data_IF_542104654019
#
_entry.id   IF_542104654019
#
_cell.length_a   1.000
_cell.length_b   1.000
_cell.length_c   1.000
_cell.angle_alpha   90.00
_cell.angle_beta   90.00
_cell.angle_gamma   90.00
#
_symmetry.space_group_name_H-M   'P 1'
#
loop_
_entity.id
_entity.type
_entity.pdbx_description
1 polymer ?
#
# COMPACT_ATOMS: atom_id res chain seq x y z
N UNK A 1 5.24 4.72 26.22
CA UNK A 1 5.64 3.93 25.04
C UNK A 1 6.03 5.48 23.94
N UNK A 2 6.93 5.28 23.87
CA UNK A 2 7.78 6.35 22.92
C UNK A 2 7.15 6.39 21.38
N UNK A 3 6.35 7.58 21.09
CA UNK A 3 5.75 7.75 19.78
C UNK A 3 6.61 7.27 18.57
N UNK A 4 7.65 7.74 18.91
CA UNK A 4 9.45 7.71 17.68
C UNK A 4 9.45 6.71 17.09
N UNK A 5 9.10 5.40 17.89
CA UNK A 5 8.92 4.02 17.09
C UNK A 5 7.57 3.42 16.39
N UNK A 6 6.75 4.45 15.93
CA UNK A 6 5.09 4.12 15.34
C UNK A 6 5.39 4.14 13.65
N UNK A 7 5.73 3.47 12.72
CA UNK A 7 5.48 3.45 11.61
C UNK A 7 3.83 3.25 10.89
N UNK A 8 3.94 4.64 10.12
CA UNK A 8 2.20 4.54 9.06
C UNK A 8 2.98 4.19 7.71
N UNK A 9 1.98 3.35 7.71
CA UNK A 9 2.08 2.41 6.22
C UNK A 9 0.88 3.28 5.38
N UNK A 10 1.27 3.46 3.92
CA UNK A 10 0.41 4.17 3.11
C UNK A 10 0.98 3.53 1.72
N UNK A 11 -0.09 3.61 0.77
CA UNK A 11 -0.09 2.72 -0.89
C UNK A 11 -0.04 4.15 -1.88
N UNK A 12 0.27 4.17 -2.65
CA UNK A 12 0.23 5.10 -3.68
C UNK A 12 0.26 4.28 -4.80
N UNK A 13 -0.69 4.52 -6.30
CA UNK A 13 -0.22 3.58 -7.30
C UNK A 13 -1.61 3.12 -8.14
N UNK A 14 -1.63 1.90 -8.64
CA UNK A 14 -3.22 1.54 -9.65
C UNK A 14 -3.51 1.01 -8.05
N UNK A 15 -4.44 1.61 -8.22
CA UNK A 15 -6.12 0.51 -7.82
C UNK A 15 -5.96 1.09 -6.61
N UNK A 16 -5.04 2.31 -5.49
CA UNK A 16 -5.16 2.36 -4.29
C UNK A 16 -5.96 2.95 -3.93
N UNK A 17 -7.26 2.94 -3.25
CA UNK A 17 -8.06 2.78 -2.66
C UNK A 17 -9.70 2.45 -2.96
N UNK A 18 -9.16 1.71 -4.42
CA UNK A 18 -10.30 1.23 -5.39
C UNK A 18 -10.46 0.06 -4.97
N UNK A 19 -9.45 -1.25 -5.71
CA UNK A 19 -8.85 -2.33 -5.29
C UNK A 19 -8.08 -2.79 -3.89
N UNK A 20 -7.13 -1.97 -3.56
CA UNK A 20 -5.73 -1.89 -2.41
C UNK A 20 -6.05 -0.82 -1.48
N UNK A 21 -5.87 -1.79 0.20
CA UNK A 21 -5.98 -0.97 1.08
C UNK A 21 -4.49 -1.47 1.82
N UNK A 22 -4.16 -0.68 2.52
CA UNK A 22 -2.91 -0.95 3.92
C UNK A 22 -3.55 -0.89 4.91
N UNK A 23 -3.41 -1.69 6.01
CA UNK A 23 -3.52 -1.21 7.51
C UNK A 23 -2.62 -0.31 7.61
N UNK A 24 -3.18 0.78 8.16
CA UNK A 24 -2.14 2.13 8.45
C UNK A 24 -1.03 1.82 9.76
N UNK A 25 -0.96 0.60 10.58
CA UNK A 25 -0.06 0.28 11.15
C UNK A 25 0.45 -1.34 11.44
N UNK A 26 -0.34 -1.89 10.95
CA UNK A 26 -0.06 -3.78 10.70
C UNK A 26 0.83 -3.76 9.42
N UNK A 27 0.83 -2.94 8.64
CA UNK A 27 1.16 -2.81 7.28
C UNK A 27 0.96 -3.34 6.06
N UNK A 28 -0.49 -4.46 6.86
CA UNK A 28 -1.42 -5.86 5.74
C UNK A 28 -1.47 -5.09 4.35
N UNK A 29 -1.19 -5.88 3.14
CA UNK A 29 -2.36 -4.91 1.97
C UNK A 29 -3.33 -6.27 1.66
N UNK A 30 -4.14 -5.45 1.58
CA UNK A 30 -5.87 -6.21 1.50
C UNK A 30 -6.17 -5.89 0.37
N UNK A 31 -7.11 -6.83 -0.71
CA UNK A 31 -7.97 -6.55 -1.92
C UNK A 31 -9.50 -6.39 -1.52
N UNK A 32 -9.18 -5.35 -1.65
CA UNK A 32 -11.30 -5.09 -1.17
C UNK A 32 -12.10 -5.05 -2.30
N UNK A 33 -11.56 -5.11 -3.32
CA UNK A 33 -12.78 -5.66 -4.43
C UNK A 33 -12.23 -6.37 -5.64
N UNK A 34 -12.96 -7.83 -6.08
CA UNK A 34 -12.45 -8.47 -6.90
C UNK A 34 -11.80 -7.65 -8.18
N UNK A 35 -10.91 -8.61 -8.69
CA UNK A 35 -9.36 -7.70 -9.73
C UNK A 35 -10.11 -8.51 -10.81
N UNK A 36 -10.00 -8.32 -11.82
CA UNK A 36 -10.18 -8.51 -13.30
C UNK A 36 -8.88 -8.45 -14.05
N UNK A 37 -8.25 -9.90 -14.14
CA UNK A 37 -7.14 -9.95 -14.47
C UNK A 37 -6.67 -10.44 -15.86
N UNK A 38 -7.92 -10.53 -16.46
CA UNK A 38 -8.10 -10.67 -17.70
C UNK A 38 -8.02 -10.21 -19.44
N UNK A 39 -6.67 -10.23 -20.12
CA UNK A 39 -6.95 -9.17 -20.91
C UNK A 39 -8.05 -9.23 -22.31
N UNK A 40 -8.75 -8.51 -22.97
CA UNK A 40 -8.41 -6.86 -23.10
C UNK A 40 -8.61 -5.99 -22.20
N UNK A 41 -9.77 -6.31 -20.92
CA UNK A 41 -10.55 -5.43 -20.55
C UNK A 41 -9.97 -5.22 -18.70
N UNK A 42 -9.05 -6.35 -18.61
CA UNK A 42 -8.54 -6.52 -17.04
C UNK A 42 -7.26 -5.93 -17.71
N UNK A 43 -6.66 -5.77 -15.85
CA UNK A 43 -5.32 -5.08 -15.66
C UNK A 43 -4.55 -6.59 -15.05
N UNK A 44 -4.00 -7.24 -16.26
CA UNK A 44 -2.93 -8.56 -15.59
C UNK A 44 -1.91 -8.45 -14.22
N UNK A 45 -1.33 -7.26 -14.04
CA UNK A 45 -0.53 -6.96 -13.21
C UNK A 45 -0.62 -5.23 -12.70
N UNK A 46 -1.17 -5.85 -11.20
CA UNK A 46 -0.98 -4.89 -10.70
C UNK A 46 0.43 -3.71 -10.30
N UNK A 47 0.80 -2.59 -9.86
CA UNK A 47 1.78 -2.14 -9.63
C UNK A 47 1.52 -0.45 -9.14
N UNK A 48 1.84 -0.73 -7.77
CA UNK A 48 1.91 0.34 -6.66
C UNK A 48 2.94 0.38 -5.73
N UNK A 49 3.25 1.50 -5.19
CA UNK A 49 4.77 1.84 -3.91
C UNK A 49 3.73 1.80 -2.47
N UNK A 50 4.55 1.12 -1.77
CA UNK A 50 4.44 1.02 -0.52
C UNK A 50 5.45 2.28 0.43
N UNK A 51 4.41 3.05 1.44
CA UNK A 51 5.55 4.21 1.82
C UNK A 51 5.88 3.28 3.22
N UNK A 52 6.57 3.34 3.95
CA UNK A 52 6.92 3.34 5.66
C UNK A 52 7.13 4.38 6.32
N UNK A 53 6.84 5.52 7.01
CA UNK A 53 6.84 6.46 7.67
C UNK A 53 6.94 6.71 9.04
N UNK A 54 8.04 6.67 9.65
CA UNK A 54 8.48 6.09 10.71
C UNK A 54 8.19 8.37 11.73
N UNK A 55 8.14 7.93 12.79
CA UNK A 55 8.14 9.12 13.84
C UNK A 55 6.40 9.42 13.95
N UNK A 56 5.76 8.03 14.11
CA UNK A 56 4.60 8.47 13.80
C UNK A 56 3.69 9.46 12.04
N UNK A 57 4.36 9.05 11.33
CA UNK A 57 4.36 9.95 9.98
C UNK A 57 4.69 10.93 9.91
N UNK A 58 5.40 11.62 10.38
CA UNK A 58 6.04 12.43 10.69
C UNK A 58 7.86 12.68 10.59
N UNK A 59 8.20 11.59 10.19
CA UNK A 59 9.75 11.41 9.88
C UNK A 59 10.57 10.42 8.36
N UNK A 60 11.13 9.86 8.78
CA UNK A 60 11.73 9.47 7.13
C UNK A 60 11.08 8.57 6.49
N UNK A 61 10.68 8.52 5.21
CA UNK A 61 9.96 7.75 4.57
C UNK A 61 10.63 6.59 4.00
N UNK A 62 10.86 5.50 4.37
CA UNK A 62 10.98 4.08 2.99
C UNK A 62 9.76 3.92 1.92
N UNK A 63 10.14 3.43 0.63
CA UNK A 63 9.99 2.78 -0.26
C UNK A 63 10.03 1.55 -0.81
N UNK A 64 8.98 0.67 -1.36
CA UNK A 64 9.16 -0.89 -1.82
C UNK A 64 8.16 -0.28 -3.21
N UNK A 65 8.41 -1.31 -4.37
CA UNK A 65 8.18 -1.06 -5.44
C UNK A 65 7.18 -2.72 -4.89
N UNK A 66 5.77 -2.85 -5.38
CA UNK A 66 4.80 -3.94 -5.27
C UNK A 66 3.98 -4.38 -6.55
N UNK A 67 4.44 -5.53 -7.00
CA UNK A 67 3.76 -5.85 -8.39
C UNK A 67 2.95 -7.27 -7.65
N UNK A 68 1.58 -7.55 -8.01
CA UNK A 68 0.75 -8.42 -8.03
C UNK A 68 0.00 -8.77 -9.43
#
# INVERSE_FOLDING_TARGET
>A
QDDSSKIIYRLEGQGVGEFFRVGQYSGDIEVIRPLDRDPPAGVSVWKFIVQAIDDNGHGLIGYADVQV
#
